data_IF_604021795712
#
_entry.id   IF_604021795712
#
_cell.length_a   1.000
_cell.length_b   1.000
_cell.length_c   1.000
_cell.angle_alpha   90.00
_cell.angle_beta   90.00
_cell.angle_gamma   90.00
#
_symmetry.space_group_name_H-M   'P 1'
#
loop_
_entity.id
_entity.type
_entity.pdbx_description
1 polymer ?
#
# COMPACT_ATOMS: atom_id res chain seq x y z
N UNK A 1 -17.45 -13.78 -2.32
CA UNK A 1 -16.30 -12.79 -2.39
C UNK A 1 -16.10 -12.50 -0.89
N UNK A 2 -15.26 -13.18 -0.08
CA UNK A 2 -15.21 -12.62 1.68
C UNK A 2 -13.97 -11.67 1.65
N UNK A 3 -14.40 -10.11 1.78
CA UNK A 3 -13.56 -9.09 2.08
C UNK A 3 -12.61 -9.49 3.88
N UNK A 4 -13.18 -10.53 4.20
CA UNK A 4 -12.13 -10.70 5.63
C UNK A 4 -11.02 -11.68 5.48
N UNK A 5 -10.89 -12.09 4.57
CA UNK A 5 -10.09 -13.18 4.14
C UNK A 5 -8.83 -12.76 3.22
N UNK A 6 -7.53 -13.34 3.02
CA UNK A 6 -6.47 -12.61 1.83
C UNK A 6 -7.43 -12.86 0.53
N UNK A 7 -7.15 -11.74 -0.62
CA UNK A 7 -7.54 -11.80 -1.83
C UNK A 7 -6.77 -10.46 -2.06
N UNK A 8 -6.67 -10.35 -3.74
CA UNK A 8 -6.01 -9.77 -4.58
C UNK A 8 -7.01 -8.93 -5.50
N UNK A 9 -6.45 -7.63 -5.33
CA UNK A 9 -7.28 -6.87 -5.80
C UNK A 9 -6.56 -6.07 -6.68
N UNK A 10 -6.94 -5.62 -8.12
CA UNK A 10 -6.56 -4.66 -9.29
C UNK A 10 -6.75 -3.65 -9.73
N UNK A 11 -6.79 -2.53 -9.31
CA UNK A 11 -7.32 -1.17 -9.98
C UNK A 11 -5.94 -0.55 -10.91
N UNK A 12 -6.57 0.37 -11.75
CA UNK A 12 -5.89 1.00 -13.18
C UNK A 12 -6.21 2.04 -13.07
N UNK A 13 -4.89 2.95 -13.65
CA UNK A 13 -4.91 4.61 -13.60
C UNK A 13 -4.04 4.73 -15.09
N UNK A 14 -4.38 5.93 -14.97
CA UNK A 14 -3.42 6.55 -16.19
C UNK A 14 -2.45 8.44 -15.57
N UNK A 15 -1.65 7.94 -16.45
CA UNK A 15 -1.18 8.77 -15.69
C UNK A 15 -0.79 10.27 -17.17
N UNK A 16 -1.08 11.24 -17.01
CA UNK A 16 -1.15 11.79 -18.30
C UNK A 16 -0.21 12.78 -18.75
N UNK A 17 0.86 12.50 -17.34
CA UNK A 17 2.39 13.17 -17.78
C UNK A 17 3.19 12.50 -18.40
N UNK A 18 4.10 13.36 -18.80
CA UNK A 18 5.04 12.75 -20.14
C UNK A 18 6.49 12.79 -19.40
N UNK A 19 6.63 13.08 -18.46
CA UNK A 19 7.20 12.70 -17.05
C UNK A 19 6.80 12.70 -15.76
N UNK A 20 6.09 11.44 -15.38
CA UNK A 20 5.82 11.43 -13.78
C UNK A 20 7.16 11.46 -13.05
N UNK A 21 6.39 12.09 -11.91
CA UNK A 21 7.40 12.25 -10.60
C UNK A 21 7.27 11.28 -9.67
N UNK A 22 8.03 11.36 -8.67
CA UNK A 22 7.45 10.32 -7.66
C UNK A 22 6.46 10.52 -6.89
N UNK A 23 6.06 9.38 -6.24
CA UNK A 23 4.86 9.01 -5.83
C UNK A 23 4.80 8.47 -4.28
N UNK A 24 3.98 8.11 -3.85
CA UNK A 24 3.47 7.22 -2.91
C UNK A 24 2.55 6.24 -2.70
N UNK A 25 1.89 5.37 -2.58
CA UNK A 25 1.18 4.46 -2.36
C UNK A 25 0.51 4.59 -0.66
N UNK A 26 -0.80 5.39 -0.58
CA UNK A 26 -1.43 5.31 0.37
C UNK A 26 -2.35 4.62 0.69
N UNK A 27 -2.34 3.37 1.44
CA UNK A 27 -3.81 1.93 1.22
C UNK A 27 -4.52 2.31 2.58
N UNK A 28 -5.40 4.00 2.09
CA UNK A 28 -6.62 4.36 2.22
C UNK A 28 -7.88 4.67 1.42
N UNK A 29 -8.70 4.34 1.95
CA UNK A 29 -10.42 5.02 1.35
C UNK A 29 -10.57 6.70 1.18
N UNK A 30 -11.36 6.60 0.41
CA UNK A 30 -11.96 7.94 0.47
C UNK A 30 -12.35 8.38 1.68
N UNK A 31 -12.70 7.40 2.93
CA UNK A 31 -13.42 7.72 3.70
C UNK A 31 -12.83 7.72 4.91
N UNK A 32 -10.92 8.07 4.69
CA UNK A 32 -9.68 7.67 5.33
C UNK A 32 -10.07 6.57 6.51
N UNK A 33 -10.44 5.38 6.12
CA UNK A 33 -10.39 3.94 6.55
C UNK A 33 -8.87 3.69 5.90
N UNK A 34 -8.28 2.84 6.46
CA UNK A 34 -7.41 2.06 6.34
C UNK A 34 -6.92 0.62 5.73
N UNK A 35 -6.40 0.08 4.01
CA UNK A 35 -6.10 -1.17 4.59
C UNK A 35 -5.62 -1.78 5.82
N UNK A 36 -5.74 -2.69 5.88
CA UNK A 36 -5.25 -3.76 7.24
C UNK A 36 -3.70 -4.11 6.50
N UNK A 37 -3.36 -5.40 5.67
CA UNK A 37 -2.21 -5.89 6.16
C UNK A 37 -1.67 -6.69 4.48
N UNK A 38 -0.44 -6.66 3.95
CA UNK A 38 -0.54 -6.88 2.27
C UNK A 38 0.74 -6.58 1.81
N UNK A 39 1.14 -7.14 0.45
CA UNK A 39 2.00 -6.74 -0.34
C UNK A 39 1.16 -5.52 -1.50
N UNK A 40 1.78 -4.73 -2.24
CA UNK A 40 1.32 -4.00 -3.03
C UNK A 40 2.47 -4.11 -4.13
N UNK A 41 1.86 -3.70 -5.40
CA UNK A 41 2.83 -3.96 -7.05
C UNK A 41 1.93 -2.47 -7.74
N UNK A 42 3.41 -2.39 -7.79
CA UNK A 42 3.27 -1.21 -9.48
C UNK A 42 3.73 -1.81 -10.43
N UNK A 43 2.42 -2.07 -12.00
CA UNK A 43 3.08 -2.23 -13.09
C UNK A 43 4.01 -3.44 -13.07
N UNK A 44 3.92 -4.89 -12.23
CA UNK A 44 4.76 -5.49 -11.82
C UNK A 44 5.67 -5.90 -10.60
N UNK A 45 6.45 -4.28 -10.41
CA UNK A 45 7.27 -3.95 -9.38
C UNK A 45 6.56 -4.24 -7.98
N UNK A 46 7.41 -4.81 -6.84
CA UNK A 46 7.06 -5.16 -5.70
C UNK A 46 7.49 -3.76 -5.13
N UNK A 47 6.55 -3.17 -4.33
CA UNK A 47 6.41 -1.91 -3.59
C UNK A 47 7.10 -2.01 -2.24
N UNK A 48 6.79 -3.24 -1.67
CA UNK A 48 6.74 -4.08 -0.42
C UNK A 48 5.59 -4.40 0.46
N UNK A 49 5.87 -4.51 1.68
CA UNK A 49 4.95 -4.78 2.55
C UNK A 49 3.91 -3.38 3.31
N UNK A 50 2.82 -3.22 3.74
CA UNK A 50 2.20 -2.32 4.33
C UNK A 50 1.83 -2.94 5.40
N UNK A 51 1.48 -2.09 6.21
CA UNK A 51 0.62 -2.32 7.52
C UNK A 51 0.23 -0.88 8.50
N UNK A 52 -0.67 -0.20 7.40
CA UNK A 52 -0.66 1.46 7.77
C UNK A 52 -1.23 1.50 8.92
N UNK A 53 -2.30 0.32 9.58
CA UNK A 53 -3.13 0.46 10.93
C UNK A 53 -2.18 0.42 12.19
N UNK A 54 -1.07 -0.47 12.17
CA UNK A 54 -0.14 -0.51 12.55
C UNK A 54 1.04 0.86 12.80
N UNK A 55 1.57 0.86 11.47
CA UNK A 55 2.24 1.83 11.03
C UNK A 55 4.22 1.25 11.91
N UNK A 56 5.15 1.96 12.16
CA UNK A 56 5.08 3.60 11.49
C UNK A 56 4.74 4.52 10.15
N UNK A 57 5.60 3.44 9.25
CA UNK A 57 5.13 3.63 7.95
C UNK A 57 4.05 3.30 7.13
N UNK A 58 3.51 4.25 7.02
CA UNK A 58 1.77 4.26 6.84
C UNK A 58 1.82 4.39 4.70
N UNK A 59 2.94 5.25 4.15
CA UNK A 59 3.07 4.72 2.76
C UNK A 59 4.21 4.07 1.80
N UNK A 60 4.02 3.63 1.03
CA UNK A 60 5.18 2.98 -0.03
C UNK A 60 5.78 4.20 -1.45
N UNK A 61 6.88 4.09 -1.00
CA UNK A 61 7.03 5.00 -2.03
C UNK A 61 7.10 4.15 -3.85
N UNK A 62 6.78 4.70 -4.72
CA UNK A 62 6.72 4.70 -5.80
C UNK A 62 7.72 5.77 -6.74
N UNK A 63 9.12 5.00 -7.11
CA UNK A 63 9.69 5.52 -8.05
C UNK A 63 8.84 5.77 -9.56
N UNK A 64 9.69 6.87 -9.70
CA UNK A 64 8.94 7.68 -11.05
C UNK A 64 9.18 6.69 -12.49
N UNK A 65 10.08 5.91 -12.69
CA UNK A 65 10.47 5.23 -13.57
C UNK A 65 9.45 3.72 -13.54
N UNK A 66 9.21 3.53 -12.76
CA UNK A 66 8.30 2.62 -12.67
C UNK A 66 6.73 3.41 -12.96
N UNK A 67 6.69 4.46 -13.20
CA UNK A 67 5.53 4.78 -13.96
C UNK A 67 5.27 4.95 -15.51
N UNK A 68 4.11 4.22 -16.06
CA UNK A 68 4.27 4.36 -17.32
C UNK A 68 3.18 5.71 -18.12
N UNK A 69 3.88 7.24 -18.68
CA UNK A 69 3.48 7.61 -18.99
C UNK A 69 2.33 7.53 -20.36
N UNK A 70 1.34 8.31 -20.39
CA UNK A 70 0.28 8.60 -21.46
C UNK A 70 -0.30 7.40 -21.55
N UNK A 71 -0.19 6.31 -20.33
CA UNK A 71 -0.90 4.90 -20.48
C UNK A 71 -1.16 4.36 -19.16
N UNK A 72 -2.18 3.48 -19.07
CA UNK A 72 -2.81 2.82 -18.54
C UNK A 72 -1.19 2.03 -17.43
N UNK A 73 -1.67 2.61 -15.88
CA UNK A 73 -1.09 1.98 -14.90
C UNK A 73 -1.63 0.96 -14.32
N UNK A 74 -1.16 -0.40 -13.83
CA UNK A 74 -1.87 -1.26 -12.90
C UNK A 74 -1.21 -1.55 -11.36
N UNK A 75 -2.02 -0.89 -10.77
CA UNK A 75 -1.65 -1.66 -9.06
C UNK A 75 -2.37 -2.42 -8.58
N UNK A 76 -1.89 -3.66 -8.30
CA UNK A 76 -2.07 -4.85 -7.54
C UNK A 76 -1.94 -4.91 -5.92
N UNK A 77 -3.12 -5.06 -5.49
CA UNK A 77 -2.89 -5.28 -3.64
C UNK A 77 -2.98 -6.65 -3.49
N UNK A 78 -2.34 -7.57 -2.41
CA UNK A 78 -2.01 -8.48 -1.70
C UNK A 78 -2.75 -8.22 -0.41
N UNK A 79 -4.10 -8.01 0.27
CA UNK A 79 -4.24 -8.48 1.16
C UNK A 79 -4.41 -9.14 2.18
N UNK A 80 -4.10 -9.37 3.49
CA UNK A 80 -3.75 -10.91 3.84
C UNK A 80 -4.88 -11.05 5.08
N UNK A 81 -5.34 -9.63 5.22
CA UNK A 81 -6.31 -9.79 6.75
C UNK A 81 -7.69 -9.40 6.47
N UNK A 82 -8.55 -8.12 6.74
CA UNK A 82 -9.36 -7.50 5.82
C UNK A 82 -9.45 -6.23 4.66
N UNK A 83 -10.35 -6.36 3.98
CA UNK A 83 -10.21 -5.33 3.06
C UNK A 83 -11.36 -4.13 3.14
N UNK A 84 -11.02 -3.17 2.49
CA UNK A 84 -12.37 -1.52 2.55
C UNK A 84 -13.53 -2.52 1.45
N UNK A 85 -12.81 -3.78 0.64
CA UNK A 85 -13.72 -3.86 -0.60
C UNK A 85 -14.96 -4.72 -0.69
N UNK A 86 -15.54 -4.66 0.71
CA UNK A 86 -16.68 -4.90 1.01
C UNK A 86 -17.66 -4.42 0.30
N UNK A 87 -17.93 -3.28 -0.16
CA UNK A 87 -18.60 -2.53 -0.97
C UNK A 87 -17.72 -1.76 -2.10
N UNK A 88 -17.80 -1.88 -2.98
CA UNK A 88 -17.25 -1.36 -4.25
C UNK A 88 -16.87 0.16 -4.13
N UNK A 89 -17.97 0.99 -3.35
CA UNK A 89 -17.51 2.74 -3.06
C UNK A 89 -16.65 2.66 -2.27
N UNK A 90 -16.47 2.27 -1.42
CA UNK A 90 -15.37 1.91 -0.28
C UNK A 90 -13.79 1.20 -1.10
N UNK A 91 -13.61 0.26 -2.28
CA UNK A 91 -12.34 0.01 -3.09
C UNK A 91 -11.82 1.13 -3.08
N UNK A 92 -11.25 1.55 -2.47
CA UNK A 92 -9.92 2.56 -2.89
C UNK A 92 -8.99 2.39 -2.59
N UNK A 93 -7.78 3.50 -2.97
CA UNK A 93 -6.36 3.48 -2.31
C UNK A 93 -6.18 5.11 -2.94
N UNK A 94 -4.95 5.65 -2.42
CA UNK A 94 -4.62 6.74 -2.43
C UNK A 94 -3.24 6.79 -3.08
N UNK A 95 -2.86 7.59 -4.01
CA UNK A 95 -1.46 8.54 -4.20
C UNK A 95 -1.13 9.72 -3.75
N UNK A 96 -0.53 9.98 -2.93
CA UNK A 96 0.15 11.24 -2.01
C UNK A 96 1.32 11.70 -3.06
N UNK A 97 1.66 12.70 -2.41
CA UNK A 97 3.08 13.53 -3.04
C UNK A 97 4.08 13.07 -1.62
N UNK A 98 3.46 12.94 -0.51
CA UNK A 98 4.57 13.01 0.55
C UNK A 98 5.03 11.67 1.54
N UNK A 99 5.25 11.23 2.20
CA UNK A 99 5.91 10.27 2.28
C UNK A 99 5.40 10.37 3.93
N UNK A 100 4.65 9.25 5.09
CA UNK A 100 4.02 9.18 6.05
C UNK A 100 5.10 8.04 6.80
N UNK A 101 6.23 8.07 7.26
CA UNK A 101 6.97 7.08 7.60
C UNK A 101 6.89 6.69 9.29
N UNK A 102 6.21 7.79 10.28
CA UNK A 102 6.63 8.43 11.34
C UNK A 102 5.42 8.27 12.06
N UNK A 103 3.59 7.43 11.69
CA UNK A 103 2.58 7.80 12.24
C UNK A 103 2.68 7.18 13.56
N UNK A 104 2.24 7.39 14.71
CA UNK A 104 2.26 7.67 15.75
C UNK A 104 1.59 5.81 16.15
N UNK A 105 2.24 4.99 16.50
CA UNK A 105 1.73 3.90 16.69
C UNK A 105 0.70 3.23 17.81
N UNK A 106 -0.21 2.57 17.39
CA UNK A 106 -1.16 2.25 18.37
C UNK A 106 -1.05 1.68 19.93
N UNK A 107 0.25 0.75 19.50
CA UNK A 107 1.38 0.13 20.25
C UNK A 107 2.05 0.62 20.50
N UNK A 108 2.87 0.63 22.09
CA UNK A 108 4.52 1.14 21.79
C UNK A 108 5.27 -0.20 21.58
N UNK A 109 6.16 0.38 20.53
CA UNK A 109 7.08 -0.49 19.79
C UNK A 109 7.36 -2.03 20.59
N UNK A 110 7.10 -2.84 20.39
CA UNK A 110 7.03 -4.12 21.35
C UNK A 110 8.66 -4.06 21.56
N UNK A 111 9.28 -4.13 22.86
CA UNK A 111 10.30 -4.60 23.85
C UNK A 111 11.39 -5.29 22.82
N UNK A 112 12.02 -4.52 21.88
CA UNK A 112 13.09 -5.38 20.98
C UNK A 112 13.48 -6.64 21.39
N UNK A 113 12.37 -7.93 20.56
CA UNK A 113 12.59 -9.34 20.70
C UNK A 113 13.63 -8.97 19.53
N UNK A 114 15.59 -9.10 20.37
CA UNK A 114 16.51 -9.14 19.35
C UNK A 114 16.25 -10.84 18.53
N UNK A 115 16.15 -10.12 17.51
CA UNK A 115 16.18 -11.01 16.21
C UNK A 115 17.58 -12.19 16.42
N UNK A 116 17.58 -13.28 17.02
CA UNK A 116 18.59 -13.92 17.62
C UNK A 116 18.70 -14.37 15.84
N UNK A 117 19.82 -14.36 15.17
CA UNK A 117 20.50 -14.84 13.69
C UNK A 117 20.13 -16.18 14.13
N UNK A 118 19.43 -17.15 13.53
CA UNK A 118 19.62 -18.73 13.43
C UNK A 118 19.67 -18.97 11.89
N UNK A 119 21.30 -19.08 11.53
CA UNK A 119 22.06 -19.66 10.81
C UNK A 119 22.03 -20.80 10.64
N UNK A 120 20.69 -21.69 9.43
CA UNK A 120 20.82 -22.88 9.39
C UNK A 120 21.55 -23.48 8.55
#
# INVERSE_FOLDING_TARGET
>A
FDPNAPNIYTGNFSVTDQAPSDTFLLPTTISNSYWEKGVAYINRYNLGRYWPILGPQVTLYIPSPWLLPSTTNSLTMIELQSSPCGNEQTCSIELVDFPILDKPTLMPAPLLYKRKPQYH
#
